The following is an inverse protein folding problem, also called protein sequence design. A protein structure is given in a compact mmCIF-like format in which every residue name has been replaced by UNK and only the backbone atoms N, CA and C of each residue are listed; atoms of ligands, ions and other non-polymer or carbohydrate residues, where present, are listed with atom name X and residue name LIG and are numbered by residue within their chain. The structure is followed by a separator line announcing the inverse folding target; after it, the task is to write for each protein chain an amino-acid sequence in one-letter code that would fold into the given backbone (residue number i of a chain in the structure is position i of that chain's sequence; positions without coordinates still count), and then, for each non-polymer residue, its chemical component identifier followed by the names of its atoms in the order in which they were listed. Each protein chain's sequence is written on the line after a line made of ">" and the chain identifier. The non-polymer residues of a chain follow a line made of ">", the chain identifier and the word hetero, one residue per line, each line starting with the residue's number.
data_IF_759991028030
#
_entry.id   IF_759991028030
#
_cell.length_a   1.000
_cell.length_b   1.000
_cell.length_c   1.000
_cell.angle_alpha   90.00
_cell.angle_beta   90.00
_cell.angle_gamma   90.00
#
_symmetry.space_group_name_H-M   'P 1'
#
loop_
_entity.id
_entity.type
_entity.pdbx_description
1 polymer ?
#
# COMPACT_ATOMS: atom_id res chain seq x y z
N UNK A 1 1.16 -23.01 16.77
CA UNK A 1 1.32 -21.60 16.53
C UNK A 1 -0.04 -20.68 16.25
N UNK A 2 -0.48 -19.74 16.75
CA UNK A 2 -1.89 -19.01 16.76
C UNK A 2 -1.94 -19.22 15.20
N UNK A 3 -2.65 -19.07 14.48
CA UNK A 3 -3.32 -19.09 12.93
C UNK A 3 -2.98 -17.14 13.10
N UNK A 4 -2.58 -17.07 12.26
CA UNK A 4 -2.52 -15.28 11.61
C UNK A 4 -3.94 -14.80 11.66
N UNK A 5 -4.35 -13.52 12.51
CA UNK A 5 -5.67 -12.93 12.21
C UNK A 5 -5.87 -12.47 11.37
N UNK A 6 -6.55 -12.25 10.16
CA UNK A 6 -6.30 -11.68 9.39
C UNK A 6 -6.60 -10.31 9.07
N UNK A 7 -5.82 -9.53 8.18
CA UNK A 7 -5.98 -7.95 8.48
C UNK A 7 -7.63 -7.36 8.37
N UNK A 8 -7.23 -6.78 9.26
CA UNK A 8 -8.72 -5.49 9.51
C UNK A 8 -9.13 -5.15 7.87
N UNK A 9 -8.18 -4.98 7.28
CA UNK A 9 -8.67 -4.58 5.44
C UNK A 9 -8.26 -5.48 4.73
N UNK A 10 -8.40 -6.70 3.83
CA UNK A 10 -7.84 -7.07 2.57
C UNK A 10 -7.23 -6.40 1.66
N UNK A 11 -7.56 -5.07 1.50
CA UNK A 11 -7.04 -4.77 0.26
C UNK A 11 -6.73 -2.97 0.62
N UNK A 12 -5.98 -2.47 -0.11
CA UNK A 12 -5.66 -1.32 0.27
C UNK A 12 -5.52 -0.43 -1.31
N UNK A 13 -6.34 0.11 -1.80
CA UNK A 13 -6.25 0.87 -3.00
C UNK A 13 -5.92 2.11 -2.48
N UNK A 14 -4.58 2.32 -4.05
CA UNK A 14 -3.90 3.60 -3.57
C UNK A 14 -3.86 4.58 -5.00
N UNK A 15 -4.68 5.80 -4.89
CA UNK A 15 -4.46 6.37 -6.21
C UNK A 15 -2.70 7.06 -6.08
N UNK A 16 -2.13 7.32 -7.34
CA UNK A 16 -1.15 7.28 -7.52
C UNK A 16 -0.62 8.52 -7.40
N UNK A 17 -0.35 9.45 -8.03
CA UNK A 17 -0.42 11.01 -8.58
C UNK A 17 -0.74 12.01 -7.56
N UNK A 18 -0.01 12.19 -6.61
CA UNK A 18 0.04 13.11 -5.84
C UNK A 18 -0.76 12.53 -4.20
N UNK A 19 -0.78 11.26 -4.45
CA UNK A 19 -1.18 10.43 -3.15
C UNK A 19 -0.06 9.75 -2.67
N UNK A 20 0.18 8.61 -3.90
CA UNK A 20 1.42 7.78 -3.45
C UNK A 20 2.64 8.74 -3.97
N UNK A 21 2.82 9.13 -5.22
CA UNK A 21 3.78 9.74 -5.74
C UNK A 21 4.27 11.39 -5.02
N UNK A 22 5.09 11.87 -4.75
CA UNK A 22 5.51 12.81 -3.95
C UNK A 22 5.37 14.15 -5.11
N UNK A 23 5.87 15.26 -5.38
CA UNK A 23 5.74 15.84 -6.41
C UNK A 23 6.91 15.81 -7.20
N UNK A 24 7.47 15.22 -6.29
CA UNK A 24 9.33 14.70 -7.39
C UNK A 24 9.09 13.69 -7.92
N UNK A 25 7.98 12.88 -8.07
CA UNK A 25 7.99 11.13 -8.54
C UNK A 25 8.26 10.51 -7.54
N UNK A 26 8.70 10.57 -6.42
CA UNK A 26 9.15 9.52 -5.61
C UNK A 26 7.81 9.18 -4.58
N UNK A 27 8.58 8.33 -4.08
CA UNK A 27 7.62 7.09 -2.58
C UNK A 27 8.49 7.25 -1.69
N UNK A 28 8.04 7.77 -0.52
CA UNK A 28 8.60 7.82 0.94
C UNK A 28 9.16 6.56 1.37
N UNK A 29 9.81 6.55 2.21
CA UNK A 29 10.52 5.55 3.08
C UNK A 29 9.16 5.18 3.86
N UNK A 30 8.69 5.85 4.43
CA UNK A 30 6.87 6.13 5.27
C UNK A 30 6.28 5.27 4.66
N UNK A 31 5.89 6.06 2.99
CA UNK A 31 4.52 5.48 2.49
C UNK A 31 5.36 3.72 2.01
N UNK A 32 6.70 3.45 1.76
CA UNK A 32 6.79 2.20 1.38
C UNK A 32 6.98 1.52 2.77
N UNK A 33 7.19 1.67 4.25
CA UNK A 33 6.80 0.97 5.16
C UNK A 33 6.00 0.51 5.76
N UNK A 34 4.85 1.50 5.59
CA UNK A 34 2.93 1.09 5.66
C UNK A 34 3.28 0.41 4.37
N UNK A 35 3.33 0.20 3.59
CA UNK A 35 2.89 -0.75 2.07
C UNK A 35 3.35 -2.06 2.57
N UNK A 36 4.65 -2.15 2.70
CA UNK A 36 5.33 -3.54 3.75
C UNK A 36 4.61 -3.74 4.60
N UNK A 37 4.05 -3.11 5.78
CA UNK A 37 3.68 -3.88 6.89
C UNK A 37 1.78 -4.49 6.10
N UNK A 38 1.56 -3.75 5.32
CA UNK A 38 0.10 -3.95 4.94
C UNK A 38 0.13 -5.30 4.03
N UNK A 39 1.40 -5.26 3.11
CA UNK A 39 1.28 -7.00 2.48
C UNK A 39 2.24 -7.83 3.63
N UNK A 40 3.09 -7.33 4.80
CA UNK A 40 2.74 -8.40 5.43
C UNK A 40 1.91 -9.05 6.22
N UNK A 41 1.34 -8.24 6.38
CA UNK A 41 -0.20 -8.83 6.95
C UNK A 41 -1.24 -9.35 6.49
N UNK A 42 -0.68 -9.53 5.03
CA UNK A 42 -1.76 -10.66 4.16
C UNK A 42 -2.33 -9.15 3.20
N UNK A 43 -2.63 -8.42 3.73
CA UNK A 43 -3.54 -7.36 2.61
C UNK A 43 -2.79 -6.89 1.04
N UNK A 44 -3.55 -7.11 0.08
CA UNK A 44 -3.27 -6.76 -1.13
C UNK A 44 -3.18 -5.15 -1.16
N UNK A 45 -2.22 -4.80 -1.95
CA UNK A 45 -1.94 -3.43 -2.33
C UNK A 45 -2.55 -3.33 -3.87
N UNK A 46 -3.08 -2.38 -4.22
CA UNK A 46 -3.31 -2.15 -5.72
C UNK A 46 -3.35 -0.51 -5.95
N UNK A 47 -2.69 -0.25 -6.87
CA UNK A 47 -2.37 1.05 -7.74
C UNK A 47 -3.39 1.55 -8.31
N UNK A 48 -4.22 2.48 -8.26
CA UNK A 48 -6.19 2.78 -9.46
C UNK A 48 -5.00 3.91 -9.72
N UNK A 49 -4.61 3.95 -10.50
CA UNK A 49 -4.26 5.42 -11.42
C UNK A 49 -4.92 5.71 -13.34
N UNK A 50 -4.94 6.90 -13.53
CA UNK A 50 -5.38 6.99 -14.95
C UNK A 50 -4.53 6.30 -15.90
N UNK A 51 -3.39 6.60 -15.57
CA UNK A 51 -1.73 6.30 -15.86
C UNK A 51 -1.81 4.91 -16.67
N UNK A 52 -1.38 4.69 -18.19
CA UNK A 52 -1.62 3.41 -18.98
C UNK A 52 -0.22 2.22 -17.87
#
# INVERSE_FOLDING_TARGET
>A
MPSPMPPAYALVATDLDGTLLRPDDSVSARSRAALALAASAGARHLIVTGRP
#
